data_IF_638732966248
#
_entry.id   IF_638732966248
#
_cell.length_a   1.000
_cell.length_b   1.000
_cell.length_c   1.000
_cell.angle_alpha   90.00
_cell.angle_beta   90.00
_cell.angle_gamma   90.00
#
_symmetry.space_group_name_H-M   'P 1'
#
loop_
_entity.id
_entity.type
_entity.pdbx_description
1 polymer ?
#
# COMPACT_ATOMS: atom_id res chain seq x y z
N UNK A 1 12.91 13.09 0.22
CA UNK A 1 13.97 12.38 -0.10
C UNK A 1 13.03 11.67 -1.04
N UNK A 2 13.56 10.97 -1.78
CA UNK A 2 12.91 10.34 -3.22
C UNK A 2 12.76 8.51 -2.47
N UNK A 3 11.77 8.03 -2.33
CA UNK A 3 11.51 6.65 -1.56
C UNK A 3 12.41 5.70 -2.67
N UNK A 4 13.46 4.85 -1.92
CA UNK A 4 14.64 3.47 -2.71
C UNK A 4 14.06 2.31 -1.74
N UNK A 5 13.18 2.07 -2.93
CA UNK A 5 13.09 0.08 -2.41
C UNK A 5 14.22 -1.05 -2.32
N UNK A 6 15.53 0.03 -3.21
CA UNK A 6 16.75 -1.06 -3.05
C UNK A 6 17.35 -0.92 -2.09
N UNK A 7 16.81 0.03 -1.06
CA UNK A 7 17.00 0.09 0.61
C UNK A 7 16.79 -1.15 0.86
N UNK A 8 15.90 -1.87 0.62
CA UNK A 8 15.17 -3.17 1.24
C UNK A 8 15.05 -4.81 0.50
N UNK A 9 15.53 -5.74 1.51
CA UNK A 9 16.10 -6.86 1.10
C UNK A 9 14.45 -7.67 1.05
N UNK A 10 14.87 -8.55 -0.30
CA UNK A 10 13.50 -9.34 -0.16
C UNK A 10 13.33 -10.74 0.30
N UNK A 11 12.18 -11.16 0.52
CA UNK A 11 11.81 -12.67 1.55
C UNK A 11 13.10 -13.79 0.94
N UNK A 12 12.91 -13.78 -0.21
CA UNK A 12 13.78 -14.93 -0.75
C UNK A 12 14.72 -14.62 -0.47
N UNK A 13 15.64 -13.67 -0.63
CA UNK A 13 17.40 -13.17 0.12
C UNK A 13 17.28 -13.39 1.18
N UNK A 14 16.71 -12.98 2.13
CA UNK A 14 16.62 -13.26 3.44
C UNK A 14 16.50 -15.09 3.75
N UNK A 15 15.59 -15.42 3.44
CA UNK A 15 15.49 -17.11 2.98
C UNK A 15 16.48 -17.63 2.89
N UNK A 16 17.19 -17.59 2.06
CA UNK A 16 17.93 -18.20 1.37
C UNK A 16 18.98 -17.92 2.06
N UNK A 17 20.00 -16.67 2.81
CA UNK A 17 20.70 -16.52 3.65
C UNK A 17 20.63 -17.23 4.93
N UNK A 18 19.20 -17.16 5.45
CA UNK A 18 18.88 -18.40 6.81
C UNK A 18 18.82 -19.83 6.71
N UNK A 19 18.25 -20.26 5.17
CA UNK A 19 19.08 -22.09 4.74
C UNK A 19 20.13 -21.80 4.84
N UNK A 20 21.54 -21.53 4.48
CA UNK A 20 22.97 -21.04 4.06
C UNK A 20 22.87 -21.02 5.56
N UNK A 21 23.09 -20.45 6.43
CA UNK A 21 23.27 -20.63 8.40
C UNK A 21 22.63 -22.13 8.82
N UNK A 22 21.34 -22.07 9.00
CA UNK A 22 20.38 -22.95 9.16
C UNK A 22 20.35 -24.05 8.33
N UNK A 23 20.61 -25.14 7.85
CA UNK A 23 20.35 -25.89 6.97
C UNK A 23 18.94 -26.77 7.07
N UNK A 24 18.63 -26.89 8.39
CA UNK A 24 17.96 -27.66 8.81
C UNK A 24 16.36 -26.72 9.58
N UNK A 25 16.35 -25.51 9.11
CA UNK A 25 15.41 -24.07 8.95
C UNK A 25 14.27 -25.09 9.12
N UNK A 26 13.25 -24.90 9.68
CA UNK A 26 11.26 -24.83 9.87
C UNK A 26 10.68 -23.78 10.21
N UNK A 27 9.58 -23.73 8.85
CA UNK A 27 8.63 -22.29 8.93
C UNK A 27 7.57 -22.82 9.17
N UNK A 28 6.85 -22.60 10.23
CA UNK A 28 5.36 -22.87 10.50
C UNK A 28 4.46 -21.51 10.71
N UNK A 29 3.14 -21.60 9.97
CA UNK A 29 2.51 -20.43 9.69
C UNK A 29 1.60 -21.30 10.57
N UNK A 30 0.96 -19.99 11.16
CA UNK A 30 -0.44 -20.69 12.20
C UNK A 30 -1.35 -19.00 12.60
N UNK A 31 -2.26 -19.17 12.98
CA UNK A 31 -3.31 -17.80 13.12
C UNK A 31 -3.65 -17.58 11.72
N UNK A 32 -3.84 -18.00 10.75
CA UNK A 32 -4.08 -17.70 9.82
C UNK A 32 -5.82 -17.31 9.78
N UNK A 33 -6.10 -16.11 10.23
CA UNK A 33 -7.85 -15.73 10.10
C UNK A 33 -7.93 -14.75 9.87
N UNK A 34 -8.83 -14.39 9.44
CA UNK A 34 -9.53 -12.74 9.41
C UNK A 34 -10.29 -11.76 10.50
N UNK A 35 -9.75 -11.35 10.90
CA UNK A 35 -10.08 -10.14 12.11
C UNK A 35 -10.84 -8.48 11.92
N UNK A 36 -11.82 -8.57 12.57
CA UNK A 36 -12.47 -7.49 12.81
C UNK A 36 -12.05 -6.58 13.83
N UNK A 37 -11.56 -5.25 13.43
CA UNK A 37 -10.85 -4.29 14.65
C UNK A 37 -12.26 -3.57 15.66
N UNK A 38 -11.97 -2.70 16.33
CA UNK A 38 -13.23 -2.11 16.99
C UNK A 38 -14.26 -1.24 16.25
N UNK A 39 -12.81 -0.55 15.12
CA UNK A 39 -13.49 0.48 14.04
C UNK A 39 -13.99 0.10 13.33
N UNK A 40 -14.53 -1.14 13.16
CA UNK A 40 -15.26 -2.22 11.99
C UNK A 40 -14.46 -2.57 10.70
N UNK A 41 -12.76 -2.10 10.40
CA UNK A 41 -11.61 -2.42 9.56
C UNK A 41 -11.07 -4.26 9.81
N UNK A 42 -10.88 -4.46 9.02
CA UNK A 42 -10.94 -6.18 8.60
C UNK A 42 -9.58 -6.29 8.09
N UNK A 43 -8.95 -7.54 8.29
CA UNK A 43 -7.84 -7.72 8.16
C UNK A 43 -7.47 -9.26 8.48
N UNK A 44 -6.82 -9.71 7.40
CA UNK A 44 -5.89 -10.82 7.40
C UNK A 44 -5.06 -10.77 7.95
N UNK A 45 -4.80 -11.58 9.45
CA UNK A 45 -3.64 -11.94 10.39
C UNK A 45 -3.74 -13.48 10.27
N UNK A 46 -1.86 -13.07 10.32
CA UNK A 46 -1.09 -14.89 10.12
C UNK A 46 0.36 -14.45 11.36
N UNK A 47 0.47 -15.78 11.36
CA UNK A 47 1.66 -15.87 12.25
C UNK A 47 2.33 -16.63 11.73
N UNK A 48 3.88 -16.39 11.79
CA UNK A 48 5.12 -17.22 11.04
C UNK A 48 5.97 -17.58 12.42
N UNK A 49 6.60 -18.43 12.69
CA UNK A 49 7.43 -19.07 13.32
C UNK A 49 8.24 -19.70 12.78
N UNK A 50 9.71 -19.58 13.06
CA UNK A 50 10.75 -19.71 12.59
C UNK A 50 11.82 -20.70 12.98
N UNK A 51 12.00 -21.44 13.28
CA UNK A 51 12.85 -22.67 13.78
C UNK A 51 13.61 -22.87 13.22
N UNK A 52 15.53 -22.50 13.88
CA UNK A 52 16.65 -23.09 13.24
C UNK A 52 16.66 -24.44 12.82
N UNK A 53 16.12 -25.38 14.02
CA UNK A 53 16.13 -26.71 13.65
C UNK A 53 14.79 -27.57 13.82
N UNK A 54 15.18 -28.88 14.40
CA UNK A 54 13.89 -29.29 14.95
C UNK A 54 13.58 -28.93 16.59
N UNK A 55 15.12 -28.80 17.49
CA UNK A 55 15.20 -28.87 18.69
C UNK A 55 15.18 -27.34 19.45
N UNK A 56 14.93 -26.37 18.44
CA UNK A 56 14.82 -25.04 18.83
C UNK A 56 13.87 -24.24 19.39
N UNK A 57 14.13 -24.22 21.06
CA UNK A 57 13.38 -24.04 21.86
C UNK A 57 12.76 -22.38 22.03
N UNK A 58 13.42 -21.48 21.55
CA UNK A 58 13.40 -20.23 21.24
C UNK A 58 13.10 -19.66 19.59
N UNK A 59 12.36 -20.14 19.08
CA UNK A 59 11.95 -19.62 17.46
C UNK A 59 11.88 -18.51 17.34
N UNK A 60 12.38 -17.45 16.68
CA UNK A 60 11.76 -16.44 15.73
C UNK A 60 10.25 -16.21 15.02
N UNK A 61 9.36 -15.49 16.16
CA UNK A 61 8.05 -15.47 15.75
C UNK A 61 7.82 -14.25 14.96
N UNK A 62 6.96 -13.90 14.74
CA UNK A 62 6.14 -13.10 13.54
C UNK A 62 4.62 -12.59 13.49
N UNK A 63 4.27 -11.70 13.74
CA UNK A 63 2.83 -11.34 13.37
C UNK A 63 2.83 -10.46 11.92
N UNK A 64 2.31 -10.67 11.12
CA UNK A 64 1.31 -9.67 10.26
C UNK A 64 -0.07 -9.33 10.08
N UNK A 65 -0.32 -8.06 9.78
CA UNK A 65 -1.87 -8.18 9.16
C UNK A 65 -2.16 -7.32 8.04
N UNK A 66 -2.50 -7.53 7.25
CA UNK A 66 -3.23 -7.23 5.76
C UNK A 66 -4.45 -6.82 5.51
N UNK A 67 -4.58 -5.69 5.17
CA UNK A 67 -6.19 -5.07 4.91
C UNK A 67 -6.84 -5.70 3.89
N UNK A 68 -7.87 -6.39 4.58
CA UNK A 68 -9.55 -7.59 3.64
C UNK A 68 -10.42 -6.47 3.85
N UNK A 69 -11.00 -6.42 2.38
CA UNK A 69 -10.05 -6.75 1.05
C UNK A 69 -8.47 -5.75 0.83
N UNK A 70 -8.12 -6.52 0.13
CA UNK A 70 -6.66 -5.94 -0.09
C UNK A 70 -7.10 -4.75 -1.11
N UNK A 71 -6.47 -3.75 -0.81
CA UNK A 71 -6.49 -2.04 -1.47
C UNK A 71 -5.77 -1.90 -1.84
N UNK A 72 -4.71 -2.79 -2.66
CA UNK A 72 -3.82 -1.86 -3.38
C UNK A 72 -3.37 -3.39 -4.31
N UNK A 73 -3.32 -3.24 -5.52
CA UNK A 73 -3.53 -4.31 -6.92
C UNK A 73 -2.66 -5.38 -6.91
N UNK A 74 -1.36 -4.90 -5.71
CA UNK A 74 -0.82 -6.28 -5.36
C UNK A 74 -0.97 -7.00 -4.72
N UNK A 75 -2.31 -6.41 -2.79
CA UNK A 75 -2.72 -7.28 -2.48
C UNK A 75 -3.72 -7.59 -2.79
N UNK A 76 -4.59 -7.22 -3.53
CA UNK A 76 -6.37 -7.02 -4.05
C UNK A 76 -5.96 -8.90 -4.19
N UNK A 77 -7.15 -10.01 -4.13
CA UNK A 77 -7.23 -11.38 -4.02
C UNK A 77 -5.95 -12.00 -4.04
N UNK A 78 -4.81 -11.38 -2.86
CA UNK A 78 -4.15 -12.28 -2.80
C UNK A 78 -3.27 -11.93 -1.50
N UNK A 79 -4.40 -11.48 -0.39
CA UNK A 79 -3.95 -10.90 1.25
C UNK A 79 -3.49 -11.87 2.05
N UNK A 80 -3.81 -13.04 1.57
CA UNK A 80 -3.35 -14.39 2.01
C UNK A 80 -1.84 -14.27 1.84
N UNK A 81 -1.38 -14.79 1.00
CA UNK A 81 -0.24 -14.77 0.49
C UNK A 81 0.85 -13.45 1.08
N UNK A 82 0.15 -12.80 0.54
CA UNK A 82 1.13 -11.23 1.09
C UNK A 82 1.29 -11.34 2.67
N UNK A 83 0.25 -11.66 3.38
CA UNK A 83 0.38 -11.26 4.63
C UNK A 83 1.55 -12.77 5.43
N UNK A 84 1.45 -13.78 4.69
CA UNK A 84 1.90 -14.91 4.84
C UNK A 84 3.42 -14.56 4.93
N UNK A 85 3.66 -13.97 3.86
CA UNK A 85 5.26 -13.40 3.15
C UNK A 85 5.73 -12.39 4.04
N UNK A 86 5.38 -11.51 4.11
CA UNK A 86 5.37 -10.17 5.18
C UNK A 86 5.52 -10.67 6.97
N UNK A 87 4.99 -11.69 7.20
CA UNK A 87 5.41 -12.34 8.48
C UNK A 87 6.85 -12.72 8.29
N UNK A 88 7.01 -13.82 7.37
CA UNK A 88 7.96 -14.63 7.44
C UNK A 88 8.89 -13.78 7.13
N UNK A 89 8.90 -12.61 6.52
CA UNK A 89 9.98 -11.54 6.11
C UNK A 89 10.50 -11.13 7.58
N UNK A 90 9.64 -10.75 8.23
CA UNK A 90 9.86 -10.18 9.32
C UNK A 90 10.40 -11.28 10.57
N UNK A 91 9.80 -12.83 10.77
CA UNK A 91 10.58 -13.28 11.41
C UNK A 91 11.83 -13.78 11.00
N UNK A 92 12.32 -13.97 9.59
CA UNK A 92 13.75 -13.79 9.01
C UNK A 92 14.68 -12.51 9.80
N UNK A 93 14.04 -11.19 9.83
CA UNK A 93 14.63 -10.10 10.17
C UNK A 93 15.27 -9.96 11.65
N UNK A 94 14.39 -10.80 12.26
CA UNK A 94 14.47 -10.99 13.77
C UNK A 94 15.65 -11.65 13.93
N UNK A 95 15.38 -12.50 13.41
CA UNK A 95 16.96 -13.31 13.55
C UNK A 95 17.95 -13.00 12.94
N UNK A 96 17.90 -11.79 12.21
CA UNK A 96 19.18 -11.24 12.14
C UNK A 96 19.69 -11.24 10.30
N UNK A 97 18.61 -11.55 9.22
CA UNK A 97 19.17 -11.95 7.79
C UNK A 97 18.64 -10.37 7.37
N UNK A 98 18.74 -10.00 6.57
CA UNK A 98 18.91 -8.59 5.39
C UNK A 98 18.23 -7.08 6.74
N UNK A 99 19.11 -7.10 7.56
CA UNK A 99 18.28 -6.11 8.61
C UNK A 99 19.62 -4.93 8.79
N UNK A 100 20.49 -5.05 7.56
CA UNK A 100 21.34 -3.98 7.52
C UNK A 100 20.79 -1.88 7.27
N UNK A 101 19.32 -2.56 7.33
CA UNK A 101 18.92 -1.07 6.88
C UNK A 101 17.43 -0.93 7.38
N UNK A 102 17.03 -2.12 7.35
CA UNK A 102 15.21 -2.36 7.53
C UNK A 102 14.43 -3.81 8.12
N UNK A 103 13.81 -3.74 9.37
CA UNK A 103 13.16 -4.79 9.15
C UNK A 103 11.82 -5.71 8.45
N UNK A 104 11.59 -4.24 7.50
CA UNK A 104 10.42 -4.66 6.80
C UNK A 104 11.21 -5.10 5.55
N UNK A 105 10.54 -6.34 4.86
CA UNK A 105 10.98 -6.48 3.79
C UNK A 105 10.88 -5.70 2.81
N UNK A 106 11.24 -5.45 1.15
CA UNK A 106 11.07 -5.29 0.33
C UNK A 106 9.59 -5.25 -0.38
N UNK A 107 9.16 -6.65 0.17
CA UNK A 107 6.98 -7.17 -0.36
C UNK A 107 6.64 -6.44 0.82
N UNK A 108 6.78 -6.36 1.53
CA UNK A 108 5.64 -5.75 2.68
C UNK A 108 6.05 -4.30 2.26
N UNK A 109 6.82 -3.48 2.17
CA UNK A 109 7.17 -2.03 1.23
C UNK A 109 5.95 -1.78 0.33
N UNK A 110 6.69 -2.78 -0.84
CA UNK A 110 5.51 -2.58 -1.88
C UNK A 110 4.26 -2.88 -1.37
N UNK A 111 3.44 -3.87 -1.24
CA UNK A 111 2.51 -4.00 -0.39
C UNK A 111 1.31 -2.65 0.14
N UNK A 112 2.62 -1.87 0.17
CA UNK A 112 1.81 -0.49 0.80
C UNK A 112 1.96 0.84 0.48
N UNK A 113 2.84 0.52 -0.58
CA UNK A 113 3.11 2.02 -1.51
C UNK A 113 2.27 2.10 -2.02
N UNK A 114 0.96 1.38 -2.27
CA UNK A 114 -0.17 2.09 -3.02
C UNK A 114 -1.28 2.69 -2.00
N UNK A 115 -1.08 2.61 -1.02
CA UNK A 115 -2.22 3.46 -0.23
C UNK A 115 -1.19 4.55 0.76
N UNK A 116 -0.49 4.80 0.41
CA UNK A 116 0.82 6.23 0.66
C UNK A 116 0.00 7.29 -0.44
N UNK A 117 -0.60 8.15 -0.47
CA UNK A 117 -1.19 9.46 -0.55
C UNK A 117 -0.99 10.37 -0.12
N UNK A 118 -0.78 9.92 1.83
CA UNK A 118 -0.40 10.76 2.75
C UNK A 118 0.75 10.20 3.79
N UNK A 119 1.75 11.79 3.43
CA UNK A 119 2.82 11.61 4.33
C UNK A 119 2.48 11.16 5.98
N UNK A 120 3.00 10.04 6.13
CA UNK A 120 3.12 9.44 8.03
C UNK A 120 3.88 10.85 8.98
N UNK A 121 3.39 11.58 9.41
CA UNK A 121 3.63 12.35 10.27
C UNK A 121 3.91 11.70 11.49
N UNK A 122 4.87 11.50 12.11
CA UNK A 122 4.95 11.07 13.44
C UNK A 122 4.12 12.00 14.27
N UNK A 123 3.17 11.96 15.66
CA UNK A 123 2.49 12.46 16.01
C UNK A 123 3.81 12.57 17.05
N UNK A 124 4.31 14.08 17.55
CA UNK A 124 4.54 14.76 18.22
C UNK A 124 3.87 14.62 19.60
N UNK A 125 3.98 13.98 20.92
CA UNK A 125 3.05 14.20 21.85
C UNK A 125 3.16 15.12 22.51
N UNK A 126 1.63 16.18 21.97
CA UNK A 126 1.72 17.51 22.24
C UNK A 126 0.43 17.41 23.09
N UNK A 127 -0.13 17.41 24.49
CA UNK A 127 -1.51 17.57 24.96
C UNK A 127 -2.13 18.81 24.83
N UNK A 128 -3.08 18.65 24.55
CA UNK A 128 -4.28 19.96 25.06
C UNK A 128 -5.45 19.82 24.24
N UNK A 129 -6.56 19.34 24.95
CA UNK A 129 -7.74 19.86 25.32
C UNK A 129 -8.91 20.27 23.85
N UNK A 130 -10.01 19.99 24.10
CA UNK A 130 -11.37 20.35 23.59
C UNK A 130 -11.62 21.09 22.38
N UNK A 131 -12.61 20.23 21.55
CA UNK A 131 -13.36 21.04 20.81
C UNK A 131 -14.07 20.43 19.60
N UNK A 132 -15.36 19.95 20.23
CA UNK A 132 -16.48 19.13 19.02
C UNK A 132 -16.56 20.23 18.10
N UNK A 133 -16.81 19.56 16.91
CA UNK A 133 -18.07 19.64 15.99
C UNK A 133 -17.92 18.94 15.00
N UNK A 134 -19.10 17.91 14.82
CA UNK A 134 -19.36 17.11 13.78
C UNK A 134 -20.01 17.89 12.96
N UNK A 135 -19.26 17.10 11.78
CA UNK A 135 -19.92 17.51 10.21
C UNK A 135 -19.81 15.81 9.67
N UNK A 136 -20.97 15.28 9.54
CA UNK A 136 -21.97 14.66 8.85
C UNK A 136 -21.05 14.72 7.11
N UNK A 137 -20.37 14.08 6.56
CA UNK A 137 -20.20 13.69 4.76
C UNK A 137 -20.92 12.75 4.47
N UNK A 138 -21.54 12.65 3.48
CA UNK A 138 -22.39 11.72 3.33
C UNK A 138 -21.68 10.76 2.21
N UNK A 139 -22.01 9.34 1.66
CA UNK A 139 -21.90 8.40 1.50
C UNK A 139 -20.79 8.90 0.04
N UNK A 140 -19.41 8.72 0.08
CA UNK A 140 -19.02 8.28 -1.54
C UNK A 140 -19.34 7.47 -2.50
N UNK A 141 -20.02 8.45 -3.45
CA UNK A 141 -20.84 7.06 -5.04
C UNK A 141 -19.44 5.74 -5.02
N UNK A 142 -19.35 4.87 -5.22
CA UNK A 142 -18.64 3.84 -6.19
C UNK A 142 -19.02 4.15 -7.40
N UNK A 143 -18.02 5.16 -8.25
CA UNK A 143 -17.61 5.33 -9.76
C UNK A 143 -16.26 4.86 -9.57
N UNK A 144 -16.20 4.70 -11.01
CA UNK A 144 -14.96 4.78 -11.88
C UNK A 144 -13.93 5.77 -11.64
N UNK A 145 -13.77 6.26 -10.96
CA UNK A 145 -13.01 7.76 -11.37
C UNK A 145 -11.42 7.96 -11.42
N UNK A 146 -11.27 8.47 -12.13
CA UNK A 146 -10.01 8.56 -12.68
C UNK A 146 -8.44 8.13 -11.37
N UNK A 147 -7.33 7.76 -11.90
CA UNK A 147 -6.44 7.60 -10.55
C UNK A 147 -5.76 9.01 -10.58
N UNK A 148 -5.05 9.26 -9.71
CA UNK A 148 -4.44 10.65 -9.50
C UNK A 148 -2.93 10.42 -10.72
N UNK A 149 -2.61 9.29 -11.13
CA UNK A 149 -1.78 9.06 -12.14
C UNK A 149 -2.21 10.05 -13.42
N UNK A 150 -3.34 9.79 -13.74
CA UNK A 150 -4.66 10.06 -14.88
C UNK A 150 -4.68 11.64 -14.90
N UNK A 151 -5.05 11.78 -13.73
CA UNK A 151 -5.20 13.12 -13.59
C UNK A 151 -3.80 14.49 -13.72
N UNK A 152 -2.28 14.01 -12.72
CA UNK A 152 -1.60 14.15 -13.17
C UNK A 152 -0.98 14.32 -14.59
N UNK A 153 -1.54 13.37 -15.20
CA UNK A 153 -0.43 13.30 -16.41
C UNK A 153 -1.23 14.32 -17.35
N UNK A 154 -3.14 14.43 -17.23
CA UNK A 154 -3.49 15.04 -17.92
C UNK A 154 -3.00 16.88 -17.30
N UNK A 155 -2.94 16.77 -16.38
CA UNK A 155 -1.93 18.38 -16.01
C UNK A 155 -0.99 18.52 -16.50
N UNK A 156 -0.38 17.73 -16.64
CA UNK A 156 1.13 17.76 -17.08
C UNK A 156 1.39 17.84 -18.47
N UNK A 157 -0.16 17.66 -19.09
CA UNK A 157 -0.30 17.64 -20.65
C UNK A 157 -0.77 19.32 -21.16
N UNK A 158 -1.41 19.77 -19.56
CA UNK A 158 -2.06 21.06 -20.15
C UNK A 158 -1.07 22.13 -19.81
N UNK A 159 -0.01 21.87 -18.87
CA UNK A 159 1.16 22.79 -18.53
C UNK A 159 1.88 22.62 -19.94
N UNK A 160 2.39 21.34 -20.11
CA UNK A 160 3.06 21.74 -21.62
C UNK A 160 2.58 22.50 -22.79
N UNK A 161 1.48 22.00 -23.14
CA UNK A 161 0.34 23.24 -24.04
C UNK A 161 0.40 24.65 -23.37
N UNK A 162 0.53 24.92 -21.74
CA UNK A 162 0.67 26.63 -21.29
C UNK A 162 -0.56 26.66 -21.43
N UNK A 163 -1.78 25.74 -21.11
CA UNK A 163 -3.09 26.20 -20.84
C UNK A 163 -3.40 26.15 -19.49
N UNK A 164 -4.28 27.48 -19.18
CA UNK A 164 -4.81 27.65 -17.55
C UNK A 164 -5.63 26.59 -17.44
N UNK A 165 -6.17 26.96 -16.02
CA UNK A 165 -7.10 25.75 -15.22
C UNK A 165 -8.61 26.08 -16.30
N UNK A 166 -8.63 27.16 -16.48
CA UNK A 166 -10.52 27.58 -17.57
C UNK A 166 -9.80 26.80 -18.84
N UNK A 167 -8.99 26.87 -18.99
CA UNK A 167 -8.71 26.74 -20.81
C UNK A 167 -8.75 25.06 -20.77
N UNK A 168 -7.91 24.40 -19.67
CA UNK A 168 -8.16 22.98 -19.36
C UNK A 168 -9.65 22.29 -19.48
N UNK A 169 -10.19 23.46 -18.24
CA UNK A 169 -11.41 22.85 -18.39
C UNK A 169 -12.64 22.74 -19.46
N UNK A 170 -12.59 23.58 -20.27
CA UNK A 170 -13.05 24.14 -21.66
C UNK A 170 -12.43 22.95 -22.65
N UNK A 171 -11.83 22.42 -22.73
CA UNK A 171 -10.46 21.74 -23.74
C UNK A 171 -11.67 20.11 -23.03
N UNK A 172 -11.55 19.38 -21.65
CA UNK A 172 -11.98 18.46 -21.41
C UNK A 172 -13.46 18.59 -22.00
N UNK A 173 -14.22 19.88 -21.55
CA UNK A 173 -15.51 19.68 -21.77
C UNK A 173 -15.99 19.44 -23.43
N UNK A 174 -15.20 19.72 -24.47
CA UNK A 174 -14.56 19.18 -25.83
C UNK A 174 -14.40 18.26 -26.29
N UNK A 175 -13.86 17.87 -25.42
CA UNK A 175 -13.56 16.33 -26.09
C UNK A 175 -14.29 15.36 -25.44
N UNK A 176 -14.72 15.42 -24.14
CA UNK A 176 -16.47 14.51 -23.66
C UNK A 176 -17.64 14.28 -23.64
N UNK A 177 -17.70 16.31 -24.78
CA UNK A 177 -18.75 16.91 -25.37
C UNK A 177 -19.90 16.63 -23.91
N UNK A 178 -19.82 17.09 -22.83
CA UNK A 178 -20.48 17.05 -21.62
C UNK A 178 -19.93 18.73 -20.84
N UNK A 179 -20.59 19.45 -20.61
CA UNK A 179 -19.67 20.55 -19.43
C UNK A 179 -20.26 20.08 -18.25
N UNK A 180 -20.71 19.42 -17.43
CA UNK A 180 -20.75 18.97 -16.04
C UNK A 180 -19.19 18.34 -15.15
N UNK A 181 -18.06 18.06 -16.37
CA UNK A 181 -17.21 17.67 -16.05
C UNK A 181 -16.12 18.47 -15.03
N UNK A 182 -15.80 18.40 -14.26
CA UNK A 182 -14.07 18.45 -13.52
C UNK A 182 -13.00 17.17 -13.40
N UNK A 183 -12.36 17.72 -13.13
CA UNK A 183 -11.05 16.89 -13.10
C UNK A 183 -11.28 15.67 -11.97
N UNK A 184 -12.29 16.39 -10.92
CA UNK A 184 -12.02 15.39 -9.54
C UNK A 184 -13.25 14.36 -9.79
N UNK A 185 -14.12 15.05 -10.66
CA UNK A 185 -14.82 13.82 -11.14
C UNK A 185 -14.73 12.81 -12.67
N UNK A 186 -13.62 13.12 -13.28
CA UNK A 186 -13.67 12.32 -14.33
C UNK A 186 -13.34 10.69 -13.96
N UNK A 187 -13.88 9.87 -15.07
CA UNK A 187 -14.21 8.47 -14.75
C UNK A 187 -12.62 8.53 -15.45
N UNK A 188 -12.05 6.81 -14.77
CA UNK A 188 -11.16 6.57 -15.76
C UNK A 188 -10.82 6.23 -17.38
N UNK A 189 -12.69 6.02 -17.36
CA UNK A 189 -12.45 5.89 -18.84
C UNK A 189 -12.18 7.16 -19.96
N UNK A 190 -13.03 8.11 -18.47
CA UNK A 190 -12.93 9.70 -19.62
C UNK A 190 -11.38 10.32 -19.71
N UNK A 191 -10.93 10.05 -18.39
CA UNK A 191 -9.20 10.59 -18.38
C UNK A 191 -8.36 9.93 -19.52
N UNK A 192 -8.50 8.14 -19.68
CA UNK A 192 -7.86 7.55 -21.09
C UNK A 192 -8.11 8.49 -21.71
N UNK A 193 -9.49 8.54 -22.66
CA UNK A 193 -10.21 9.53 -23.82
C UNK A 193 -9.69 10.65 -23.84
N UNK A 194 -9.17 11.51 -22.73
CA UNK A 194 -8.94 13.07 -23.12
C UNK A 194 -7.40 12.73 -23.05
N UNK A 195 -6.03 11.88 -22.39
CA UNK A 195 -5.12 11.61 -22.78
C UNK A 195 -4.62 10.95 -23.58
N UNK A 196 -5.44 10.43 -24.69
CA UNK A 196 -4.98 10.16 -25.45
C UNK A 196 -5.64 10.91 -26.87
N UNK A 197 -6.38 12.07 -27.00
CA UNK A 197 -6.53 13.34 -27.71
C UNK A 197 -5.62 14.51 -27.16
N UNK A 198 -5.09 14.53 -25.70
CA UNK A 198 -4.16 15.75 -25.93
C UNK A 198 -2.55 15.07 -25.52
N UNK A 199 -2.13 13.85 -25.89
CA UNK A 199 -1.21 13.60 -26.36
C UNK A 199 -0.79 13.59 -27.60
#
# INVERSE_FOLDING_TARGET
MAFNIDNYVDVPTRLTEALKKYPNLRIQETDAQVVTMPDGSTFYRCTVTVYRDIDDALPAIATAAEPYPGKTPYTKNSEFMVGMTSALGRALGYMGFGVNKSIASKNEVLARQDDDSQPMTRPEHTRAVAGSKAVLNDAAPSGNFASAKQINFIKALAKGREYDEGELLEKLHEILGRNDVILETLTASDATKVIGIMK
#
